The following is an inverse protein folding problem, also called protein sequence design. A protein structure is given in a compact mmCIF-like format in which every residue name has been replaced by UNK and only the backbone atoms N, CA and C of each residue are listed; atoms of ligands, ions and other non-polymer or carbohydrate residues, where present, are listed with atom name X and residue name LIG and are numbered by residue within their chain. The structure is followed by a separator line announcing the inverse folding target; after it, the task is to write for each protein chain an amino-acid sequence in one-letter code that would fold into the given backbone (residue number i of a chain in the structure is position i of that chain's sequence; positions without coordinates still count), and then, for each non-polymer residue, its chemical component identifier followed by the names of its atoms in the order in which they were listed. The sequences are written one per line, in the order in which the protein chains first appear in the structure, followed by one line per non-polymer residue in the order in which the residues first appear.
data_IF_444813244301
#
_entry.id   IF_444813244301
#
_cell.length_a   1.000
_cell.length_b   1.000
_cell.length_c   1.000
_cell.angle_alpha   90.00
_cell.angle_beta   90.00
_cell.angle_gamma   90.00
#
_symmetry.space_group_name_H-M   'P 1'
#
loop_
_entity.id
_entity.type
_entity.pdbx_description
1 polymer ?
#
# COMPACT_ATOMS: atom_id res chain seq x y z
N UNK A 1 -1.20 -23.95 18.17
CA UNK A 1 0.15 -22.56 18.75
C UNK A 1 0.65 -21.96 17.28
N UNK A 2 0.30 -20.93 16.71
CA UNK A 2 1.35 -20.24 15.83
C UNK A 2 2.24 -19.61 16.58
N UNK A 3 3.33 -19.64 16.03
CA UNK A 3 4.26 -18.55 15.92
C UNK A 3 5.30 -18.79 14.49
N UNK A 4 5.15 -18.53 13.20
CA UNK A 4 5.78 -18.40 12.08
C UNK A 4 5.78 -17.24 11.60
N UNK A 5 6.61 -15.98 12.14
CA UNK A 5 6.66 -14.57 11.46
C UNK A 5 6.53 -14.93 10.13
N UNK A 6 5.49 -14.29 9.42
CA UNK A 6 5.76 -15.43 7.94
C UNK A 6 6.35 -14.33 6.67
N UNK A 7 7.67 -14.38 7.03
CA UNK A 7 8.56 -13.80 5.97
C UNK A 7 8.42 -14.41 4.81
N UNK A 8 7.42 -14.27 4.07
CA UNK A 8 6.65 -15.06 2.85
C UNK A 8 8.07 -15.42 1.97
N UNK A 9 8.24 -16.74 1.41
CA UNK A 9 9.67 -17.19 1.25
C UNK A 9 9.25 -17.29 -0.55
N UNK A 10 9.34 -15.40 -0.94
CA UNK A 10 9.13 -15.13 -2.29
C UNK A 10 10.69 -15.78 -3.17
N UNK A 11 10.65 -16.53 -4.21
CA UNK A 11 12.22 -16.64 -5.15
C UNK A 11 12.59 -15.29 -4.79
N UNK A 12 14.06 -15.64 -4.74
CA UNK A 12 15.17 -14.40 -5.18
C UNK A 12 14.54 -13.97 -6.49
N UNK A 13 14.62 -13.31 -6.70
CA UNK A 13 14.18 -11.93 -7.82
C UNK A 13 13.13 -12.13 -8.28
N UNK A 14 12.20 -12.75 -7.38
CA UNK A 14 10.53 -12.09 -7.92
C UNK A 14 11.07 -10.34 -7.41
N UNK A 15 9.71 -9.87 -8.69
CA UNK A 15 9.68 -8.59 -8.34
C UNK A 15 7.71 -8.54 -8.24
N UNK A 16 7.08 -7.39 -7.57
CA UNK A 16 5.95 -6.71 -8.09
C UNK A 16 5.89 -6.22 -9.08
N UNK A 17 5.14 -6.76 -9.82
CA UNK A 17 4.93 -6.53 -11.11
C UNK A 17 3.80 -6.41 -11.62
N UNK A 18 2.53 -5.69 -11.05
CA UNK A 18 1.55 -5.99 -11.15
C UNK A 18 0.78 -4.44 -12.34
N UNK A 19 0.15 -4.66 -13.11
CA UNK A 19 -1.28 -3.81 -13.97
C UNK A 19 -2.02 -2.99 -13.25
N UNK A 20 -2.67 -1.70 -13.47
CA UNK A 20 -3.53 -0.97 -12.92
C UNK A 20 -4.71 -2.13 -12.52
N UNK A 21 -5.07 -3.25 -13.53
CA UNK A 21 -6.00 -3.82 -13.36
C UNK A 21 -6.04 -4.80 -12.46
N UNK A 22 -5.21 -5.37 -12.16
CA UNK A 22 -4.72 -6.18 -11.13
C UNK A 22 -4.55 -5.37 -9.90
N UNK A 23 -4.35 -4.69 -9.60
CA UNK A 23 -4.30 -3.61 -8.37
C UNK A 23 -5.95 -3.40 -8.26
N UNK A 24 -6.91 -2.95 -8.89
CA UNK A 24 -8.06 -2.63 -8.65
C UNK A 24 -9.06 -3.81 -8.33
N UNK A 25 -8.95 -4.90 -9.58
CA UNK A 25 -10.12 -5.88 -9.56
C UNK A 25 -9.64 -7.38 -9.07
N UNK A 26 -8.37 -7.66 -8.66
CA UNK A 26 -7.84 -8.55 -7.93
C UNK A 26 -7.01 -8.24 -6.35
N UNK A 27 -6.49 -7.04 -6.15
CA UNK A 27 -6.20 -7.18 -4.81
C UNK A 27 -7.43 -6.13 -4.09
N UNK A 28 -7.64 -5.15 -4.28
CA UNK A 28 -8.50 -4.17 -3.46
C UNK A 28 -10.11 -4.42 -3.65
N UNK A 29 -10.67 -5.48 -4.62
CA UNK A 29 -11.70 -5.80 -4.86
C UNK A 29 -11.88 -7.28 -3.89
N UNK A 30 -11.03 -7.93 -3.86
CA UNK A 30 -10.56 -9.31 -3.39
C UNK A 30 -10.66 -8.15 -1.60
N UNK A 31 -9.95 -7.86 -1.30
CA UNK A 31 -9.59 -6.85 0.37
C UNK A 31 -10.87 -6.47 1.14
N UNK A 32 -11.76 -5.67 -0.26
CA UNK A 32 -12.43 -5.20 0.27
C UNK A 32 -14.15 -6.02 0.17
N UNK A 33 -14.33 -7.10 -0.54
CA UNK A 33 -14.89 -8.35 -0.27
C UNK A 33 -14.46 -9.49 0.77
N UNK A 34 -13.41 -8.67 1.44
CA UNK A 34 -13.04 -10.17 2.69
C UNK A 34 -12.44 -11.26 2.41
N UNK A 35 -11.96 -11.86 0.87
CA UNK A 35 -11.66 -12.85 0.17
C UNK A 35 -10.14 -13.00 0.08
N UNK A 36 -9.76 -14.08 0.07
CA UNK A 36 -8.36 -14.53 0.57
C UNK A 36 -7.74 -13.93 -1.06
N UNK A 37 -6.65 -13.52 -0.82
CA UNK A 37 -5.26 -13.29 -1.59
C UNK A 37 -4.32 -13.56 -1.28
N UNK A 38 -4.22 -14.77 -2.82
CA UNK A 38 -2.64 -15.85 -3.22
C UNK A 38 -1.67 -15.44 -2.42
N UNK A 39 -1.18 -14.12 -2.72
CA UNK A 39 -0.03 -13.48 -1.94
C UNK A 39 -0.04 -12.05 -1.25
N UNK A 40 0.27 -12.28 0.09
CA UNK A 40 0.40 -11.23 0.94
C UNK A 40 1.51 -10.16 0.85
N UNK A 41 1.18 -10.00 0.05
CA UNK A 41 2.68 -8.54 -0.57
C UNK A 41 1.76 -7.37 -0.78
N UNK A 42 0.64 -7.06 -0.08
CA UNK A 42 0.04 -5.65 -0.01
C UNK A 42 -0.46 -5.68 1.66
N UNK A 43 0.53 -4.68 2.39
CA UNK A 43 0.09 -5.28 3.78
C UNK A 43 -0.95 -4.28 4.12
N UNK A 44 -1.45 -3.83 4.97
CA UNK A 44 -2.36 -2.98 5.59
C UNK A 44 -1.97 -2.05 6.57
N UNK A 45 -2.02 -1.04 6.10
CA UNK A 45 -0.93 0.17 7.01
C UNK A 45 -1.83 1.01 6.92
N UNK A 46 -2.17 2.36 8.21
CA UNK A 46 -2.54 3.28 8.39
C UNK A 46 -1.91 4.40 8.38
N UNK A 47 -1.49 4.95 7.39
CA UNK A 47 -0.75 6.34 6.87
C UNK A 47 -0.74 7.57 7.58
N UNK A 48 -1.84 7.58 8.62
CA UNK A 48 -2.12 8.56 9.88
C UNK A 48 -1.22 8.40 10.69
N UNK A 49 -0.82 7.41 11.03
CA UNK A 49 -0.44 6.80 12.16
C UNK A 49 1.47 6.53 11.94
N UNK A 50 1.71 6.09 10.83
CA UNK A 50 3.27 5.88 10.42
C UNK A 50 3.33 6.79 9.67
N UNK A 51 4.79 7.06 10.25
CA UNK A 51 6.05 8.10 9.33
C UNK A 51 6.33 7.22 8.05
N UNK A 52 6.98 7.66 6.96
CA UNK A 52 7.06 7.18 5.69
C UNK A 52 8.44 5.81 5.98
N UNK A 53 9.59 6.02 7.01
CA UNK A 53 10.56 4.76 7.36
C UNK A 53 9.59 3.80 7.74
N UNK A 54 8.44 3.97 8.55
CA UNK A 54 7.85 2.85 9.40
C UNK A 54 7.07 2.26 8.49
N UNK A 55 6.77 2.90 7.63
CA UNK A 55 5.83 2.38 5.94
C UNK A 55 6.71 1.36 5.42
N UNK A 56 8.01 2.23 5.02
CA UNK A 56 9.01 1.20 3.90
C UNK A 56 9.17 -0.28 5.07
N UNK A 57 9.68 -0.13 6.18
CA UNK A 57 9.74 -1.45 7.17
C UNK A 57 8.52 -2.57 7.10
N UNK A 58 7.65 -1.69 7.13
CA UNK A 58 6.45 -3.09 7.10
C UNK A 58 5.39 -3.09 6.11
N UNK A 59 6.55 -2.51 4.91
CA UNK A 59 5.65 -2.69 3.54
C UNK A 59 6.56 -4.00 2.70
N UNK A 60 7.98 -3.70 3.12
CA UNK A 60 9.58 -4.91 2.14
C UNK A 60 8.61 -6.27 2.22
N UNK A 61 8.72 -6.44 1.00
CA UNK A 61 8.67 -7.84 0.12
C UNK A 61 9.93 -8.26 0.20
N UNK A 62 10.06 -9.60 0.48
CA UNK A 62 11.46 -10.05 0.36
C UNK A 62 12.96 -8.81 0.65
N UNK A 63 13.89 -9.17 0.07
CA UNK A 63 15.17 -8.79 0.86
C UNK A 63 15.97 -8.31 0.08
N UNK A 64 15.05 -7.65 -1.18
CA UNK A 64 15.98 -6.44 -2.71
C UNK A 64 15.57 -5.16 -2.47
N UNK A 65 16.28 -4.38 -2.55
CA UNK A 65 15.49 -3.07 -2.87
C UNK A 65 14.35 -3.24 -3.49
N UNK A 66 13.31 -2.03 -2.57
CA UNK A 66 12.05 -1.59 -3.74
C UNK A 66 11.88 0.05 -3.92
N UNK A 67 11.64 0.32 -4.91
CA UNK A 67 11.33 1.93 -5.35
C UNK A 67 9.94 2.69 -5.31
N UNK A 68 9.33 1.00 -4.81
CA UNK A 68 7.75 1.48 -5.12
C UNK A 68 6.99 0.49 -4.33
N UNK A 69 6.24 0.94 -3.15
CA UNK A 69 5.31 0.60 -2.34
C UNK A 69 4.13 0.55 -1.97
N UNK A 70 3.68 -0.67 -1.87
CA UNK A 70 2.30 -0.92 -1.88
C UNK A 70 1.45 -1.53 -1.25
N UNK A 71 0.52 -0.68 -0.33
CA UNK A 71 -0.31 -0.71 1.11
C UNK A 71 -1.92 -0.37 0.80
N UNK A 72 -2.90 -1.46 1.63
CA UNK A 72 -3.91 -0.91 1.92
C UNK A 72 -3.95 0.42 2.74
N UNK A 73 -4.27 1.29 2.69
CA UNK A 73 -4.87 2.49 4.01
C UNK A 73 -6.02 2.53 3.87
N UNK A 74 -6.55 2.36 4.85
CA UNK A 74 -7.73 2.96 5.81
C UNK A 74 -8.18 4.11 5.19
N UNK A 75 -9.27 4.54 4.46
CA UNK A 75 -9.41 6.37 4.23
C UNK A 75 -9.98 6.66 5.53
N UNK A 76 -9.42 7.42 6.11
CA UNK A 76 -9.38 8.43 7.52
C UNK A 76 -10.16 9.44 7.30
N UNK A 77 -11.29 9.61 7.21
CA UNK A 77 -12.05 10.81 7.13
C UNK A 77 -12.21 12.04 8.13
N UNK A 78 -11.45 13.15 8.26
CA UNK A 78 -11.50 14.09 9.26
C UNK A 78 -12.76 14.07 9.72
N UNK A 79 -14.08 14.06 9.04
CA UNK A 79 -15.29 14.34 9.39
C UNK A 79 -16.23 13.02 8.86
N UNK A 80 -17.43 13.07 9.55
CA UNK A 80 -18.68 11.72 8.94
C UNK A 80 -19.11 12.12 7.43
N UNK A 81 -18.65 13.77 6.97
CA UNK A 81 -19.40 14.31 5.91
C UNK A 81 -18.28 14.81 5.05
N UNK A 82 -17.35 14.59 4.97
CA UNK A 82 -15.93 15.33 4.29
C UNK A 82 -15.77 14.43 3.33
N UNK A 83 -14.29 14.86 2.23
CA UNK A 83 -13.96 14.36 1.48
C UNK A 83 -12.26 14.24 1.81
N UNK A 84 -11.87 15.69 2.90
CA UNK A 84 -11.27 15.52 3.68
C UNK A 84 -9.97 14.97 4.51
N UNK A 85 -9.15 14.35 3.85
CA UNK A 85 -8.44 12.57 4.81
C UNK A 85 -7.75 13.58 6.04
N UNK A 86 -7.53 13.01 6.98
CA UNK A 86 -6.10 13.29 7.61
C UNK A 86 -5.00 12.66 7.15
N UNK A 87 -3.96 14.04 7.03
CA UNK A 87 -2.34 13.35 6.80
C UNK A 87 -1.78 13.46 7.44
N UNK A 88 -2.00 14.20 8.99
CA UNK A 88 -0.81 14.06 9.74
C UNK A 88 -0.56 12.97 10.16
N UNK A 89 1.07 13.27 10.47
CA UNK A 89 1.88 11.87 11.33
C UNK A 89 2.66 12.54 12.82
N UNK A 90 3.23 11.70 13.32
CA UNK A 90 3.64 12.60 14.43
C UNK A 90 5.19 13.72 14.12
N UNK A 91 5.35 13.19 13.42
CA UNK A 91 6.45 14.07 12.62
C UNK A 91 6.28 15.00 11.67
N UNK A 92 5.16 14.39 10.92
CA UNK A 92 4.91 16.15 10.24
C UNK A 92 3.42 15.43 9.27
N UNK A 93 3.26 15.82 8.01
CA UNK A 93 2.09 15.59 7.50
C UNK A 93 2.58 15.64 5.75
N UNK A 94 1.64 14.37 4.99
CA UNK A 94 1.62 14.43 3.45
C UNK A 94 1.30 15.29 2.87
N UNK A 95 1.65 15.96 2.36
CA UNK A 95 0.96 16.62 0.90
C UNK A 95 0.81 16.33 -0.18
N UNK A 96 -0.81 16.20 -0.91
CA UNK A 96 -1.03 15.73 -2.09
C UNK A 96 0.21 16.56 -3.07
N UNK A 97 0.89 15.46 -4.02
CA UNK A 97 1.43 16.05 -5.08
C UNK A 97 1.02 15.97 -6.82
N UNK A 98 0.43 16.69 -7.55
CA UNK A 98 -0.62 16.38 -8.52
C UNK A 98 0.33 16.30 -9.60
N UNK A 99 0.85 15.23 -10.46
CA UNK A 99 1.78 14.82 -11.51
C UNK A 99 0.80 14.71 -12.55
N UNK A 100 0.84 16.22 -12.82
CA UNK A 100 0.34 15.96 -14.61
C UNK A 100 1.14 15.16 -15.53
N UNK A 101 0.26 13.74 -15.35
CA UNK A 101 0.64 13.19 -16.55
C UNK A 101 0.51 13.76 -18.34
N UNK A 102 1.93 13.99 -18.85
CA UNK A 102 1.19 14.42 -20.28
C UNK A 102 0.84 13.56 -20.71
N UNK A 103 -0.36 13.46 -21.03
CA UNK A 103 -1.28 12.78 -22.32
C UNK A 103 -1.01 13.67 -23.54
N UNK A 104 0.04 12.97 -24.24
CA UNK A 104 0.35 13.48 -25.92
C UNK A 104 0.09 13.32 -26.51
N UNK A 105 -1.34 13.43 -27.32
CA UNK A 105 -2.62 13.29 -28.21
C UNK A 105 -1.39 12.91 -29.54
N UNK A 106 -1.85 11.43 -29.82
CA UNK A 106 -1.29 10.97 -31.45
C UNK A 106 -2.05 11.47 -32.49
#
# INVERSE_FOLDING_TARGET
MTPSNGQLAVPPGFRFHHTDEELLYYYLRKKVAYEAIDLDVIREVDVNKLEPWDIEEKCRIGCGPQNVLFFFSHKDSKYPTGTRTNRATTAGFWKGTEREGQSHPS
#
